data_IF_065225451949
#
_entry.id   IF_065225451949
#
_cell.length_a   1.000
_cell.length_b   1.000
_cell.length_c   1.000
_cell.angle_alpha   90.00
_cell.angle_beta   90.00
_cell.angle_gamma   90.00
#
_symmetry.space_group_name_H-M   'P 1'
#
loop_
_entity.id
_entity.type
_entity.pdbx_description
1 polymer ?
#
# COMPACT_ATOMS: atom_id res chain seq x y z
N UNK A 1 6.81 1.46 -14.40
CA UNK A 1 5.49 1.41 -13.77
C UNK A 1 6.74 0.99 -12.67
N UNK A 2 6.11 1.86 -11.10
CA UNK A 2 6.06 1.10 -9.68
C UNK A 2 6.05 1.22 -8.81
N UNK A 3 5.51 0.60 -7.88
CA UNK A 3 4.77 -0.22 -6.75
C UNK A 3 5.45 0.93 -5.02
N UNK A 4 4.80 1.92 -4.75
CA UNK A 4 5.18 2.73 -3.89
C UNK A 4 4.25 2.62 -2.30
N UNK A 5 5.13 1.97 -1.48
CA UNK A 5 4.19 2.28 0.04
C UNK A 5 4.65 3.44 0.67
N UNK A 6 3.05 3.85 0.93
CA UNK A 6 2.72 5.12 1.75
C UNK A 6 1.98 4.80 2.99
N UNK A 7 2.14 5.70 3.85
CA UNK A 7 2.25 5.31 5.72
C UNK A 7 1.26 6.47 5.80
N UNK A 8 0.09 6.38 6.34
CA UNK A 8 -0.91 7.14 6.85
C UNK A 8 -0.69 7.87 8.33
N UNK A 9 -0.64 8.72 8.51
CA UNK A 9 -0.20 10.05 9.15
C UNK A 9 -1.68 10.67 10.11
N UNK A 10 -2.63 10.10 9.63
CA UNK A 10 -4.02 10.66 9.77
C UNK A 10 -5.30 10.73 8.46
N UNK A 11 -6.15 11.78 8.77
CA UNK A 11 -6.76 11.67 7.92
C UNK A 11 -6.55 12.00 6.41
N UNK A 12 -6.48 11.69 5.44
CA UNK A 12 -5.59 12.36 4.03
C UNK A 12 -4.00 12.22 3.89
N UNK A 13 -3.67 12.62 5.14
CA UNK A 13 -2.32 12.03 5.17
C UNK A 13 -0.95 10.78 4.70
N UNK A 14 -1.21 10.88 3.82
CA UNK A 14 -0.03 10.05 3.38
C UNK A 14 1.34 10.04 2.88
N UNK A 15 2.49 9.46 3.26
CA UNK A 15 3.69 9.74 2.96
C UNK A 15 4.75 8.44 2.40
N UNK A 16 4.84 8.76 1.74
CA UNK A 16 5.69 7.74 0.70
C UNK A 16 6.69 7.37 0.63
N UNK A 17 7.48 6.24 1.52
CA UNK A 17 8.49 5.74 2.31
C UNK A 17 8.97 5.12 1.05
N UNK A 18 9.09 4.30 0.29
CA UNK A 18 9.42 3.49 -0.98
C UNK A 18 9.02 2.82 -2.02
N UNK A 19 9.64 2.70 -2.84
CA UNK A 19 8.80 2.35 -4.01
C UNK A 19 9.70 0.96 -4.51
N UNK A 20 8.98 -0.03 -5.22
CA UNK A 20 9.46 -1.59 -5.80
C UNK A 20 9.23 -1.42 -7.20
N UNK A 21 10.03 -2.63 -7.83
CA UNK A 21 10.06 -2.26 -9.30
C UNK A 21 8.75 -3.56 -9.25
N UNK A 22 8.28 -4.00 -8.44
CA UNK A 22 7.16 -5.29 -8.33
C UNK A 22 6.17 -5.13 -7.13
N UNK A 23 4.68 -5.52 -7.22
CA UNK A 23 3.53 -5.10 -5.99
C UNK A 23 3.68 -6.30 -5.05
N UNK A 24 4.14 -7.47 -5.31
CA UNK A 24 4.23 -8.54 -4.21
C UNK A 24 5.48 -7.86 -3.15
N UNK A 25 6.57 -7.09 -3.95
CA UNK A 25 7.90 -6.59 -2.93
C UNK A 25 6.84 -5.44 -2.21
N UNK A 26 6.34 -4.56 -3.03
CA UNK A 26 5.41 -3.40 -2.10
C UNK A 26 5.08 -4.36 -0.80
N UNK A 27 3.49 -5.08 -0.88
CA UNK A 27 2.82 -5.64 -0.29
C UNK A 27 3.68 -6.17 0.85
N UNK A 28 5.05 -7.08 0.64
CA UNK A 28 5.21 -7.60 1.65
C UNK A 28 6.01 -6.43 2.29
N UNK A 29 6.50 -5.33 2.04
CA UNK A 29 7.18 -4.51 2.95
C UNK A 29 6.24 -4.00 3.93
N UNK A 30 4.97 -3.28 3.38
CA UNK A 30 3.96 -2.78 4.06
C UNK A 30 3.35 -3.81 4.69
N UNK A 31 3.18 -4.76 4.70
CA UNK A 31 2.71 -5.92 5.63
C UNK A 31 3.41 -5.63 6.49
N UNK A 32 5.03 -5.96 6.70
CA UNK A 32 6.22 -6.06 7.43
C UNK A 32 5.92 -5.14 8.41
N UNK A 33 6.13 -3.52 7.50
CA UNK A 33 6.01 -2.63 8.55
C UNK A 33 5.20 -2.46 9.44
N UNK A 34 2.93 -2.86 8.94
CA UNK A 34 2.02 -2.25 9.47
C UNK A 34 1.97 -3.51 10.60
N UNK A 35 2.62 -4.51 10.86
CA UNK A 35 2.77 -5.43 11.75
C UNK A 35 3.85 -4.44 13.06
N UNK A 36 4.68 -4.26 12.46
CA UNK A 36 5.64 -3.94 13.52
C UNK A 36 4.99 -2.24 14.05
N UNK A 37 4.96 -1.56 13.57
CA UNK A 37 4.21 0.01 13.55
C UNK A 37 2.95 -0.04 14.69
N UNK A 38 1.89 -1.06 13.96
CA UNK A 38 0.62 -1.02 14.13
C UNK A 38 -0.24 0.36 13.07
N UNK A 39 0.42 0.82 12.34
CA UNK A 39 0.45 1.83 11.27
C UNK A 39 -0.52 1.44 10.28
N UNK A 40 -1.21 2.46 9.63
CA UNK A 40 -2.15 1.99 7.78
C UNK A 40 -1.40 2.45 7.12
N UNK A 41 -0.78 1.24 6.23
CA UNK A 41 -0.12 1.53 5.25
C UNK A 41 -1.21 0.94 3.77
N UNK A 42 -0.50 1.93 2.77
CA UNK A 42 -0.89 1.69 1.20
C UNK A 42 -0.12 1.27 0.31
N UNK A 43 -0.31 0.36 -0.59
CA UNK A 43 0.67 0.18 -2.16
C UNK A 43 -0.10 0.99 -3.33
N UNK A 44 0.41 2.17 -3.62
CA UNK A 44 0.03 2.29 -4.75
C UNK A 44 0.91 2.22 -6.23
N UNK A 45 0.16 2.03 -7.73
CA UNK A 45 1.19 2.18 -8.63
C UNK A 45 1.09 3.77 -9.03
N UNK A 46 2.77 3.89 -9.27
CA UNK A 46 2.97 4.94 -9.97
C UNK A 46 3.19 4.68 -11.54
N UNK A 47 2.86 5.42 -12.66
CA UNK A 47 2.94 4.94 -13.99
C UNK A 47 3.09 6.76 -14.79
N UNK A 48 3.65 6.96 -15.82
CA UNK A 48 3.40 8.39 -16.74
C UNK A 48 2.36 8.97 -16.72
N UNK A 49 2.05 9.55 -15.67
CA UNK A 49 -0.20 10.58 -16.06
C UNK A 49 -0.87 9.36 -15.09
N UNK A 50 -0.48 8.21 -14.81
CA UNK A 50 -1.38 7.87 -14.14
C UNK A 50 -1.42 6.96 -12.52
N UNK A 51 -1.95 7.32 -11.57
CA UNK A 51 -1.01 6.51 -10.14
C UNK A 51 -2.93 5.65 -9.56
N UNK A 52 -2.30 5.00 -8.88
CA UNK A 52 -3.99 4.22 -8.24
C UNK A 52 -3.25 3.58 -7.22
N UNK A 53 -4.72 3.56 -6.10
CA UNK A 53 -4.09 2.46 -4.96
C UNK A 53 -4.27 0.94 -5.48
N UNK A 54 -3.88 0.29 -4.68
CA UNK A 54 -3.59 -1.52 -5.52
C UNK A 54 -4.41 -1.39 -4.00
N UNK A 55 -3.71 -1.62 -2.95
CA UNK A 55 -4.33 -2.15 -1.58
C UNK A 55 -4.36 -1.26 -0.40
N UNK A 56 -5.04 -1.65 0.94
CA UNK A 56 -4.90 -0.69 1.87
C UNK A 56 -3.83 -2.20 3.07
N UNK A 57 -3.21 -1.54 4.28
CA UNK A 57 -2.81 -2.80 5.23
C UNK A 57 -2.79 -2.23 6.06
N UNK A 58 -3.40 -2.89 7.31
CA UNK A 58 -3.00 -2.73 8.24
C UNK A 58 -2.72 -4.12 9.40
N UNK A 59 -1.68 -3.98 10.86
CA UNK A 59 -1.55 -4.53 11.06
C UNK A 59 -1.64 -6.00 10.66
N UNK A 60 -0.61 -6.27 9.31
CA UNK A 60 -0.36 -7.13 8.43
C UNK A 60 -1.32 -8.15 7.41
N UNK A 61 -2.38 -7.39 7.45
CA UNK A 61 -3.77 -7.76 6.83
C UNK A 61 -3.99 -6.87 5.63
N UNK A 62 -4.33 -7.56 4.67
CA UNK A 62 -4.56 -6.45 3.59
C UNK A 62 -6.48 -6.21 4.55
N UNK A 63 -6.55 -4.84 3.79
CA UNK A 63 -7.72 -4.07 4.43
C UNK A 63 -8.34 -4.15 3.12
N UNK A 64 -9.34 -5.10 2.31
CA UNK A 64 -10.36 -5.40 1.07
C UNK A 64 -11.40 -3.90 1.25
N UNK A 65 -11.22 -2.61 0.91
CA UNK A 65 -12.38 -1.96 0.53
C UNK A 65 -13.70 -3.15 0.31
N UNK A 66 -14.57 -2.83 0.77
CA UNK A 66 -15.86 -4.03 0.25
C UNK A 66 -16.26 -4.03 -0.65
N UNK A 67 -15.87 -3.53 -1.87
CA UNK A 67 -15.84 -3.33 -3.30
C UNK A 67 -14.63 -3.28 -4.12
N UNK A 68 -13.74 -3.84 -3.60
CA UNK A 68 -12.08 -4.42 -4.05
C UNK A 68 -12.32 -6.22 -4.14
N UNK A 69 -13.43 -6.20 -5.14
CA UNK A 69 -13.37 -7.76 -5.86
C UNK A 69 -11.63 -8.32 -6.82
N UNK A 70 -10.49 -9.05 -5.50
CA UNK A 70 -9.35 -10.03 -5.92
C UNK A 70 -9.91 -10.55 -7.30
N UNK A 71 -9.37 -10.38 -8.19
CA UNK A 71 -8.93 -11.07 -9.87
C UNK A 71 -7.51 -11.52 -9.12
N UNK A 72 -7.76 -12.85 -8.75
CA UNK A 72 -6.53 -13.85 -8.84
C UNK A 72 -5.90 -14.42 -10.06
#
# INVERSE_FOLDING_TARGET
MMFCVERSDGPDIWFQEQCFETEFRAFTNARAKSLNTFGLYRVIYESPGNSGEVMRISKGKAILAEDDRLVG
#
